data_IF_982127153491
#
_entry.id   IF_982127153491
#
_cell.length_a   1.000
_cell.length_b   1.000
_cell.length_c   1.000
_cell.angle_alpha   90.00
_cell.angle_beta   90.00
_cell.angle_gamma   90.00
#
_symmetry.space_group_name_H-M   'P 1'
#
loop_
_entity.id
_entity.type
_entity.pdbx_description
1 polymer ?
#
# COMPACT_ATOMS: atom_id res chain seq x y z
N UNK A 1 8.15 5.56 -46.94
CA UNK A 1 6.51 5.51 -46.36
C UNK A 1 6.60 3.39 -45.49
N UNK A 2 6.84 3.05 -46.56
CA UNK A 2 6.91 1.35 -45.63
C UNK A 2 7.55 1.13 -44.65
N UNK A 3 8.83 1.82 -44.08
CA UNK A 3 9.58 1.90 -42.92
C UNK A 3 8.80 2.29 -41.70
N UNK A 4 7.75 3.06 -42.13
CA UNK A 4 7.36 3.54 -40.57
C UNK A 4 5.65 2.42 -39.91
N UNK A 5 5.45 1.44 -40.75
CA UNK A 5 4.46 0.55 -40.23
C UNK A 5 5.33 -0.59 -39.87
N UNK A 6 6.32 -0.81 -40.74
CA UNK A 6 6.41 -2.57 -39.81
C UNK A 6 7.49 -2.06 -38.43
N UNK A 7 7.95 -0.81 -38.30
CA UNK A 7 8.65 -0.35 -36.70
C UNK A 7 7.16 -0.74 -35.83
N UNK A 8 6.14 -0.39 -36.28
CA UNK A 8 4.34 -0.11 -35.26
C UNK A 8 4.53 -1.45 -35.06
N UNK A 9 4.40 -2.54 -35.99
CA UNK A 9 4.06 -4.02 -35.61
C UNK A 9 4.81 -4.54 -34.46
N UNK A 10 6.43 -4.69 -34.37
CA UNK A 10 7.38 -4.96 -33.64
C UNK A 10 7.17 -4.15 -31.65
N UNK A 11 6.90 -2.99 -31.94
CA UNK A 11 6.76 -1.91 -31.13
C UNK A 11 5.37 -2.66 -30.32
N UNK A 12 4.14 -2.57 -31.19
CA UNK A 12 2.69 -3.10 -30.24
C UNK A 12 2.95 -4.31 -29.68
N UNK A 13 3.88 -5.25 -30.53
CA UNK A 13 4.08 -6.67 -29.69
C UNK A 13 5.07 -6.52 -28.70
N UNK A 14 5.85 -5.54 -28.25
CA UNK A 14 6.50 -5.67 -26.96
C UNK A 14 5.94 -4.99 -26.01
N UNK A 15 4.59 -3.94 -26.35
CA UNK A 15 4.17 -3.33 -25.77
C UNK A 15 2.98 -4.00 -24.96
N UNK A 16 2.15 -4.83 -26.01
CA UNK A 16 1.70 -6.04 -25.41
C UNK A 16 2.54 -6.70 -24.39
N UNK A 17 3.48 -7.10 -24.77
CA UNK A 17 4.52 -8.34 -24.03
C UNK A 17 3.78 -7.51 -22.33
N UNK A 18 4.57 -6.37 -21.86
CA UNK A 18 3.90 -6.09 -20.60
C UNK A 18 2.93 -5.51 -20.14
N UNK A 19 2.16 -5.04 -20.61
CA UNK A 19 0.36 -4.69 -20.56
C UNK A 19 -0.39 -5.54 -20.02
N UNK A 20 -0.80 -6.73 -20.58
CA UNK A 20 -1.08 -7.86 -20.10
C UNK A 20 -0.90 -7.97 -18.50
N UNK A 21 0.74 -8.20 -18.55
CA UNK A 21 1.36 -8.40 -17.08
C UNK A 21 1.17 -7.47 -15.96
N UNK A 22 0.92 -6.00 -16.26
CA UNK A 22 1.14 -4.93 -15.57
C UNK A 22 -0.37 -4.66 -15.39
N UNK A 23 -1.75 -4.82 -16.37
CA UNK A 23 -2.97 -5.03 -15.87
C UNK A 23 -3.33 -6.06 -14.66
N UNK A 24 -2.87 -7.17 -15.03
CA UNK A 24 -2.99 -8.45 -14.20
C UNK A 24 -2.20 -7.71 -12.98
N UNK A 25 -1.21 -6.99 -12.66
CA UNK A 25 -0.77 -6.59 -11.46
C UNK A 25 -1.66 -5.52 -10.53
N UNK A 26 -2.23 -5.09 -11.17
CA UNK A 26 -3.07 -3.57 -11.03
C UNK A 26 -4.00 -4.08 -10.62
N UNK A 27 -4.94 -5.23 -11.38
CA UNK A 27 -6.02 -5.51 -10.96
C UNK A 27 -5.85 -6.56 -9.51
N UNK A 28 -4.86 -7.56 -9.32
CA UNK A 28 -4.10 -8.56 -7.81
C UNK A 28 -4.02 -7.26 -6.69
N UNK A 29 -3.25 -5.91 -6.72
CA UNK A 29 -3.33 -4.87 -5.97
C UNK A 29 -4.92 -4.16 -5.59
N UNK A 30 -5.78 -4.68 -6.00
CA UNK A 30 -7.33 -3.86 -6.19
C UNK A 30 -7.66 -2.43 -6.41
N UNK A 31 -6.49 -2.20 -7.60
CA UNK A 31 -6.05 -1.28 -8.26
C UNK A 31 -5.34 0.06 -7.78
N UNK A 32 -4.83 0.04 -6.39
CA UNK A 32 -4.29 0.60 -5.33
C UNK A 32 -3.34 1.85 -5.91
N UNK A 33 -2.35 0.76 -7.62
CA UNK A 33 -1.34 1.18 -8.10
C UNK A 33 -2.03 1.06 -9.50
N UNK A 34 -1.55 2.02 -10.46
CA UNK A 34 -2.42 1.87 -12.21
C UNK A 34 -1.03 1.69 -12.56
N UNK A 35 -1.40 1.67 -13.79
CA UNK A 35 -0.24 1.02 -14.75
C UNK A 35 0.93 2.36 -14.84
N UNK A 36 0.65 3.84 -14.62
CA UNK A 36 1.46 4.58 -14.69
C UNK A 36 2.35 4.20 -13.07
N UNK A 37 2.13 4.03 -12.36
CA UNK A 37 2.73 4.05 -10.94
C UNK A 37 3.56 2.51 -11.70
N UNK A 38 2.98 1.66 -11.48
CA UNK A 38 4.26 0.80 -12.16
C UNK A 38 5.09 1.26 -12.90
N UNK A 39 4.89 2.02 -14.70
CA UNK A 39 5.67 2.09 -15.46
C UNK A 39 6.73 3.29 -14.63
N UNK A 40 5.85 4.25 -13.87
CA UNK A 40 7.42 5.29 -13.10
C UNK A 40 8.05 4.37 -12.05
N UNK A 41 7.29 3.25 -11.40
CA UNK A 41 8.52 2.53 -10.89
C UNK A 41 9.75 1.71 -11.82
N UNK A 42 9.28 1.33 -12.69
CA UNK A 42 10.07 0.36 -13.88
C UNK A 42 11.21 1.80 -14.28
N UNK A 43 11.29 3.00 -14.12
CA UNK A 43 12.08 3.04 -14.78
C UNK A 43 13.36 3.44 -13.12
N UNK A 44 13.13 3.24 -12.22
CA UNK A 44 14.14 2.48 -11.35
C UNK A 44 15.38 1.75 -12.16
N UNK A 45 15.22 1.12 -12.76
CA UNK A 45 15.51 -0.26 -13.41
C UNK A 45 15.81 -0.50 -14.44
N UNK A 46 17.08 -0.46 -15.06
CA UNK A 46 17.15 -1.04 -16.39
C UNK A 46 16.74 -1.82 -16.78
N UNK A 47 16.52 -1.56 -18.46
CA UNK A 47 15.26 -2.20 -19.16
C UNK A 47 15.10 -3.48 -19.07
N UNK A 48 16.73 -3.82 -19.43
CA UNK A 48 17.17 -5.45 -19.35
C UNK A 48 16.50 -6.11 -18.10
N UNK A 49 16.05 -5.21 -17.03
CA UNK A 49 15.51 -6.12 -15.45
C UNK A 49 14.45 -5.55 -15.37
N UNK A 50 13.44 -5.31 -16.06
CA UNK A 50 12.05 -4.75 -16.14
C UNK A 50 11.20 -6.41 -15.99
N UNK A 51 11.82 -7.68 -16.66
CA UNK A 51 10.86 -8.50 -16.62
C UNK A 51 11.09 -9.11 -15.19
N UNK A 52 12.35 -9.46 -14.64
CA UNK A 52 12.79 -9.35 -13.37
C UNK A 52 11.97 -8.65 -12.18
N UNK A 53 11.70 -6.88 -12.33
CA UNK A 53 11.21 -6.33 -11.88
C UNK A 53 9.47 -6.72 -11.39
N UNK A 54 8.98 -6.66 -12.32
CA UNK A 54 7.58 -6.92 -12.10
C UNK A 54 7.47 -8.71 -12.01
N UNK A 55 8.11 -9.46 -12.59
CA UNK A 55 7.99 -11.17 -11.83
C UNK A 55 8.19 -10.60 -10.33
N UNK A 56 8.59 -9.96 -9.45
CA UNK A 56 8.82 -10.01 -8.11
C UNK A 56 7.54 -8.97 -7.67
N UNK A 57 7.27 -8.38 -8.64
CA UNK A 57 6.31 -7.04 -8.03
C UNK A 57 4.69 -7.86 -8.00
N UNK A 58 4.80 -9.06 -9.02
CA UNK A 58 3.43 -10.04 -9.26
C UNK A 58 3.44 -10.71 -7.68
N UNK A 59 4.22 -11.03 -6.66
CA UNK A 59 4.45 -11.88 -5.93
C UNK A 59 3.92 -10.68 -5.03
N UNK A 60 4.17 -9.94 -4.41
CA UNK A 60 3.43 -9.07 -3.13
C UNK A 60 2.24 -9.16 -3.24
N UNK A 61 1.94 -9.11 -1.50
CA UNK A 61 0.52 -9.37 -1.47
C UNK A 61 0.15 -7.71 -1.05
N UNK A 62 -1.15 -7.25 -1.34
CA UNK A 62 -1.64 -6.12 -1.40
C UNK A 62 -2.90 -6.43 -0.20
N UNK A 63 -2.92 -6.19 1.19
CA UNK A 63 -4.02 -6.62 2.35
C UNK A 63 -4.76 -4.81 2.04
N UNK A 64 -5.79 -5.22 1.82
CA UNK A 64 -6.47 -3.88 1.81
C UNK A 64 -7.48 -3.55 3.11
N UNK A 65 -8.42 -3.09 3.67
CA UNK A 65 -8.71 -2.41 4.65
C UNK A 65 -9.92 -3.53 5.14
N UNK A 66 -10.84 -4.44 3.74
CA UNK A 66 -11.45 -5.13 4.44
C UNK A 66 -10.73 -6.16 4.56
N UNK A 67 -9.70 -6.88 4.20
CA UNK A 67 -9.20 -8.04 4.39
C UNK A 67 -8.51 -7.97 5.89
N UNK A 68 -7.77 -6.82 6.54
CA UNK A 68 -7.39 -6.56 7.79
C UNK A 68 -8.83 -6.90 8.67
N UNK A 69 -9.78 -6.07 8.20
CA UNK A 69 -11.54 -6.60 9.24
C UNK A 69 -11.69 -7.54 9.64
N UNK A 70 -11.60 -8.51 8.22
CA UNK A 70 -11.84 -9.98 7.96
C UNK A 70 -10.75 -10.47 9.22
N UNK A 71 -9.35 -10.33 9.12
CA UNK A 71 -8.28 -10.90 9.66
C UNK A 71 -8.46 -10.56 11.04
N UNK A 72 -8.86 -10.03 11.71
CA UNK A 72 -9.02 -9.59 13.17
C UNK A 72 -10.28 -10.07 13.41
N UNK A 73 -11.45 -10.30 12.91
CA UNK A 73 -12.43 -10.78 12.77
C UNK A 73 -12.37 -12.53 13.01
N UNK A 74 -11.37 -13.00 12.42
CA UNK A 74 -11.23 -14.40 12.28
C UNK A 74 -10.20 -14.50 13.49
N UNK A 75 -9.08 -14.09 14.17
CA UNK A 75 -8.39 -13.73 15.26
C UNK A 75 -9.36 -13.90 16.77
N UNK A 76 -9.95 -12.80 16.47
CA UNK A 76 -10.88 -12.71 17.44
C UNK A 76 -12.01 -14.03 17.86
N UNK A 77 -12.74 -14.73 16.79
CA UNK A 77 -13.41 -15.98 16.77
C UNK A 77 -12.21 -17.27 17.42
N UNK A 78 -10.58 -17.03 16.66
CA UNK A 78 -10.12 -17.96 17.22
C UNK A 78 -10.09 -18.44 18.84
N UNK A 79 -9.35 -16.98 19.70
CA UNK A 79 -9.44 -16.48 20.82
C UNK A 79 -10.32 -16.59 21.98
N UNK A 80 -11.68 -16.70 20.99
CA UNK A 80 -12.81 -16.23 22.75
C UNK A 80 -13.18 -17.24 22.83
N UNK A 81 -13.43 -18.82 22.37
CA UNK A 81 -13.76 -19.78 22.83
C UNK A 81 -12.79 -20.45 24.04
N UNK A 82 -10.77 -20.03 23.53
CA UNK A 82 -10.23 -20.60 24.43
C UNK A 82 -10.19 -19.31 26.18
N UNK A 83 -10.90 -17.96 25.52
CA UNK A 83 -11.05 -17.28 27.03
C UNK A 83 -12.03 -17.56 27.69
N UNK A 84 -12.57 -18.15 29.24
CA UNK A 84 -13.34 -18.79 30.03
C UNK A 84 -14.50 -17.62 29.66
N UNK A 85 -15.73 -17.76 29.92
CA UNK A 85 -16.61 -16.78 29.73
C UNK A 85 -17.33 -17.09 31.96
N UNK A 86 -16.31 -17.43 32.12
CA UNK A 86 -17.16 -17.65 33.26
C UNK A 86 -17.63 -16.78 34.15
N UNK A 87 -18.88 -17.49 34.66
CA UNK A 87 -19.44 -16.90 36.05
C UNK A 87 -19.74 -17.67 36.91
N UNK A 88 -19.06 -17.62 38.17
CA UNK A 88 -18.98 -17.97 39.42
C UNK A 88 -19.70 -16.99 40.61
N UNK A 89 -20.71 -17.05 40.78
CA UNK A 89 -21.17 -16.82 42.19
C UNK A 89 -20.83 -17.39 43.40
N UNK A 90 -20.25 -16.99 44.20
CA UNK A 90 -19.65 -18.05 45.27
C UNK A 90 -20.80 -18.59 45.99
N UNK A 91 -21.02 -20.07 46.36
CA UNK A 91 -21.91 -20.84 47.41
C UNK A 91 -21.61 -19.50 48.58
N UNK A 92 -22.15 -19.59 49.33
CA UNK A 92 -22.44 -18.63 50.72
C UNK A 92 -22.63 -17.37 50.42
N UNK A 93 -23.06 -16.92 50.73
CA UNK A 93 -24.13 -16.33 51.70
C UNK A 93 -25.45 -15.72 51.65
N UNK A 94 -26.23 -16.49 52.27
CA UNK A 94 -28.07 -16.31 52.21
C UNK A 94 -28.29 -14.75 52.17
N UNK A 95 -29.01 -14.64 51.25
CA UNK A 95 -30.00 -12.79 51.37
C UNK A 95 -29.35 -11.88 51.03
N UNK A 96 -29.85 -11.17 50.09
CA UNK A 96 -29.87 -10.24 49.62
C UNK A 96 -29.37 -9.30 48.78
N UNK A 97 -28.42 -9.81 47.77
CA UNK A 97 -27.60 -9.06 46.64
C UNK A 97 -27.67 -9.37 45.14
N UNK A 98 -28.54 -8.52 44.58
CA UNK A 98 -28.16 -8.44 43.33
C UNK A 98 -26.60 -9.07 42.48
N UNK A 99 -27.13 -10.24 41.60
CA UNK A 99 -25.71 -10.84 41.13
C UNK A 99 -25.57 -10.39 40.10
N UNK A 100 -24.56 -9.45 40.07
CA UNK A 100 -23.58 -9.38 38.91
C UNK A 100 -22.42 -10.26 38.17
N UNK A 101 -23.05 -10.75 37.22
CA UNK A 101 -22.39 -11.54 36.65
C UNK A 101 -21.07 -10.55 35.74
N UNK A 102 -19.59 -11.42 36.53
CA UNK A 102 -19.01 -10.43 36.48
C UNK A 102 -18.16 -11.57 34.98
N UNK A 103 -18.00 -10.88 33.78
CA UNK A 103 -17.36 -11.62 32.60
C UNK A 103 -16.04 -11.44 32.63
N UNK A 104 -15.53 -12.64 32.51
CA UNK A 104 -13.37 -12.46 32.26
C UNK A 104 -13.28 -11.07 31.18
N UNK A 105 -12.79 -10.32 31.80
CA UNK A 105 -12.30 -9.03 31.43
C UNK A 105 -11.14 -9.34 29.94
N UNK A 106 -10.96 -8.80 29.26
CA UNK A 106 -9.55 -9.20 27.95
C UNK A 106 -9.41 -8.02 27.58
N UNK A 107 -7.94 -7.70 27.85
CA UNK A 107 -7.39 -6.19 27.65
C UNK A 107 -6.52 -6.47 26.50
N UNK A 108 -7.46 -5.27 25.75
CA UNK A 108 -6.34 -5.14 24.46
C UNK A 108 -5.19 -3.61 24.54
N UNK A 109 -4.08 -4.42 23.88
CA UNK A 109 -2.78 -3.09 24.11
C UNK A 109 -2.14 -3.46 22.23
N UNK A 110 -2.37 -2.11 21.92
CA UNK A 110 -1.32 -2.13 20.81
C UNK A 110 0.20 -2.30 20.98
N UNK A 111 0.79 -2.42 20.07
CA UNK A 111 1.86 -3.76 20.00
C UNK A 111 2.82 -2.10 19.23
N UNK A 112 3.86 -1.67 20.10
CA UNK A 112 4.91 -0.63 19.80
C UNK A 112 4.19 0.71 20.93
N UNK A 113 4.70 1.90 20.85
CA UNK A 113 4.25 2.88 21.06
C UNK A 113 3.06 3.84 20.49
N UNK A 114 2.16 4.54 21.42
CA UNK A 114 1.47 5.80 20.33
C UNK A 114 2.25 6.71 19.49
N UNK A 115 1.30 5.89 18.23
CA UNK A 115 1.52 6.65 16.79
C UNK A 115 2.44 5.59 15.77
N UNK A 116 2.35 4.50 16.41
CA UNK A 116 2.42 3.57 15.41
C UNK A 116 1.73 2.66 14.54
N UNK A 117 1.61 1.64 13.65
CA UNK A 117 0.46 0.75 12.58
C UNK A 117 -0.39 -0.16 14.07
N UNK A 118 0.10 -0.65 15.58
CA UNK A 118 -0.54 -1.08 16.30
C UNK A 118 -1.58 -0.04 17.02
N UNK A 119 -1.73 1.08 16.99
CA UNK A 119 -2.79 1.72 17.30
C UNK A 119 -3.48 2.29 16.46
N UNK A 120 -3.32 2.04 14.96
CA UNK A 120 -4.35 2.18 14.28
C UNK A 120 -5.03 0.33 13.99
N UNK A 121 -4.19 -0.48 14.39
CA UNK A 121 -5.09 -1.49 14.40
C UNK A 121 -5.88 -1.89 15.02
N UNK A 122 -6.26 -1.06 16.37
CA UNK A 122 -7.25 -1.32 17.42
C UNK A 122 -8.01 -0.80 16.91
N UNK A 123 -8.74 -0.02 15.86
CA UNK A 123 -9.77 0.65 15.14
C UNK A 123 -10.07 -0.19 14.09
N UNK A 124 -9.69 -1.00 13.56
CA UNK A 124 -10.22 -2.20 12.78
C UNK A 124 -10.49 -3.18 13.55
N UNK A 125 -9.88 -3.61 14.53
CA UNK A 125 -10.09 -5.05 15.71
C UNK A 125 -11.54 -4.47 16.04
N UNK A 126 -12.10 -3.11 16.43
CA UNK A 126 -13.25 -2.67 17.45
C UNK A 126 -14.24 -2.55 16.02
N UNK A 127 -14.03 -2.43 15.16
CA UNK A 127 -15.43 -2.66 13.92
C UNK A 127 -15.46 -4.24 13.50
N UNK A 128 -14.66 -4.91 14.15
CA UNK A 128 -14.87 -6.46 13.96
C UNK A 128 -16.61 -6.69 14.40
N UNK A 129 -17.23 -7.50 13.48
CA UNK A 129 -18.36 -8.16 14.18
C UNK A 129 -18.54 -9.11 15.11
N UNK A 130 -17.25 -9.46 15.74
CA UNK A 130 -16.63 -10.15 16.78
C UNK A 130 -16.75 -9.71 18.15
N UNK A 131 -15.59 -8.42 17.82
CA UNK A 131 -15.32 -7.59 19.14
C UNK A 131 -17.08 -6.57 19.41
N UNK A 132 -17.76 -6.26 18.52
CA UNK A 132 -18.96 -5.34 18.61
C UNK A 132 -20.19 -6.59 19.56
N UNK A 133 -20.04 -8.01 19.18
CA UNK A 133 -20.79 -8.69 20.11
C UNK A 133 -20.45 -8.73 21.60
N UNK A 134 -19.41 -8.63 21.77
CA UNK A 134 -18.33 -9.31 23.22
C UNK A 134 -17.98 -7.61 23.52
N UNK A 135 -18.38 -6.90 23.22
CA UNK A 135 -17.66 -4.97 24.09
C UNK A 135 -17.55 -5.08 25.19
N UNK A 136 -18.11 -5.54 26.08
CA UNK A 136 -18.67 -5.79 27.79
C UNK A 136 -17.25 -5.92 28.09
N UNK A 137 -16.60 -7.12 27.32
CA UNK A 137 -15.62 -8.18 27.84
C UNK A 137 -14.31 -7.34 27.46
N UNK A 138 -14.27 -6.79 26.42
CA UNK A 138 -13.20 -5.80 26.29
C UNK A 138 -12.73 -4.83 26.85
N UNK A 139 -11.44 -4.57 26.91
CA UNK A 139 -10.90 -2.57 27.46
C UNK A 139 -9.70 -2.71 26.98
N UNK A 140 -9.63 -1.73 26.53
CA UNK A 140 -8.64 -0.98 25.24
C UNK A 140 -7.46 -0.18 26.35
N UNK A 141 -6.01 -0.81 26.35
CA UNK A 141 -5.79 -0.19 27.09
C UNK A 141 -4.44 0.29 26.13
N UNK A 142 -4.13 1.96 25.78
CA UNK A 142 -3.10 2.37 25.23
C UNK A 142 -1.63 3.10 25.77
N UNK A 143 -2.03 3.20 26.86
CA UNK A 143 -1.32 3.60 27.63
C UNK A 143 -0.40 2.68 28.84
N UNK A 144 0.67 2.16 28.03
CA UNK A 144 0.99 0.62 28.81
C UNK A 144 1.58 1.03 30.18
N UNK A 145 1.78 2.33 31.03
CA UNK A 145 1.33 2.45 32.41
C UNK A 145 0.44 1.89 33.16
N UNK A 146 -0.86 2.37 32.64
CA UNK A 146 -2.02 1.25 33.12
C UNK A 146 -2.15 0.06 33.20
N UNK A 147 -0.92 -0.52 32.52
CA UNK A 147 -1.09 -1.83 32.88
C UNK A 147 -0.78 -2.85 33.93
N UNK A 148 0.03 -2.12 35.31
CA UNK A 148 -0.08 -1.94 36.65
C UNK A 148 -1.21 -2.30 37.30
N UNK A 149 -2.24 -1.63 36.82
CA UNK A 149 -3.85 -2.01 37.64
C UNK A 149 -3.88 -3.08 36.98
N UNK A 150 -3.57 -3.94 36.02
CA UNK A 150 -3.78 -4.92 36.00
C UNK A 150 -2.90 -6.41 36.60
N UNK A 151 -2.20 -6.42 37.43
CA UNK A 151 -1.14 -7.20 37.21
C UNK A 151 -1.57 -8.09 38.86
N UNK A 152 -1.65 -9.43 38.85
CA UNK A 152 -1.81 -10.33 39.91
C UNK A 152 -3.31 -10.61 39.75
N UNK A 153 -3.95 -10.25 38.59
CA UNK A 153 -5.77 -9.90 38.32
C UNK A 153 -5.87 -11.24 37.09
N UNK A 154 -6.99 -11.71 37.15
CA UNK A 154 -7.18 -12.58 36.22
C UNK A 154 -8.12 -12.34 35.19
N UNK A 155 -6.87 -11.44 34.11
CA UNK A 155 -7.00 -10.85 32.64
C UNK A 155 -6.86 -11.69 31.56
N UNK A 156 -6.63 -11.89 30.73
CA UNK A 156 -6.10 -12.17 29.28
C UNK A 156 -5.98 -11.56 28.56
N UNK A 157 -4.67 -11.11 28.24
CA UNK A 157 -3.97 -9.92 27.36
C UNK A 157 -4.30 -10.60 25.72
N UNK A 158 -4.49 -9.21 25.02
CA UNK A 158 -3.99 -9.32 23.52
C UNK A 158 -3.65 -8.35 22.78
N UNK A 159 -2.59 -8.49 22.48
CA UNK A 159 -1.45 -7.42 22.21
C UNK A 159 -1.83 -8.03 20.28
N UNK A 160 -2.22 -6.45 19.94
CA UNK A 160 -2.59 -6.01 18.13
C UNK A 160 -1.47 -5.64 17.50
N UNK A 161 -1.36 -5.69 16.67
CA UNK A 161 -0.44 -5.67 15.38
C UNK A 161 -0.52 -6.05 13.38
N UNK A 162 0.07 -5.67 13.22
CA UNK A 162 -0.53 -5.53 11.68
C UNK A 162 0.37 -6.65 10.97
N UNK A 163 1.96 -6.45 11.61
CA UNK A 163 2.66 -7.34 11.01
C UNK A 163 3.83 -8.37 11.98
N UNK A 164 3.89 -9.44 12.25
CA UNK A 164 4.85 -9.78 12.98
C UNK A 164 5.91 -10.33 11.94
N UNK A 165 6.83 -9.34 11.68
CA UNK A 165 8.21 -9.84 10.51
C UNK A 165 9.18 -10.84 11.05
N UNK A 166 9.94 -10.10 11.78
CA UNK A 166 10.94 -11.73 12.91
C UNK A 166 10.59 -11.73 13.72
N UNK A 167 9.66 -10.88 14.98
CA UNK A 167 9.30 -11.13 15.55
C UNK A 167 9.98 -10.39 17.22
N UNK A 168 11.52 -9.59 16.49
CA UNK A 168 12.09 -8.94 17.30
C UNK A 168 11.27 -7.64 17.85
N UNK A 169 11.25 -7.05 17.59
CA UNK A 169 10.59 -5.67 17.71
C UNK A 169 8.95 -6.26 19.06
N UNK A 170 8.41 -7.22 18.59
CA UNK A 170 7.38 -7.10 19.72
C UNK A 170 7.75 -8.06 20.88
N UNK A 171 8.92 -8.74 20.79
CA UNK A 171 9.42 -9.55 22.14
C UNK A 171 10.06 -8.48 22.88
N UNK A 172 10.97 -7.45 22.33
CA UNK A 172 11.85 -6.32 22.96
C UNK A 172 11.07 -5.40 23.37
N UNK A 173 9.69 -5.16 22.94
CA UNK A 173 8.66 -4.08 23.60
C UNK A 173 7.97 -5.06 24.32
N UNK A 174 7.72 -5.92 24.67
CA UNK A 174 7.05 -6.99 25.77
C UNK A 174 8.37 -7.01 26.68
N UNK A 175 9.54 -7.17 26.77
CA UNK A 175 10.57 -7.28 27.57
C UNK A 175 10.64 -6.01 28.31
N UNK A 176 10.91 -5.12 27.58
CA UNK A 176 10.92 -3.50 28.22
C UNK A 176 10.12 -2.72 28.62
N UNK A 177 8.66 -3.12 28.26
CA UNK A 177 7.99 -2.53 28.35
C UNK A 177 6.37 -2.91 28.98
N UNK A 178 5.93 -4.43 29.19
CA UNK A 178 4.81 -4.89 29.41
C UNK A 178 4.83 -6.07 30.73
N UNK A 179 6.86 -6.77 30.70
CA UNK A 179 6.85 -8.09 31.18
C UNK A 179 6.56 -7.53 32.66
N UNK A 180 7.06 -6.50 33.28
CA UNK A 180 7.49 -6.08 34.54
C UNK A 180 6.10 -5.67 35.04
N UNK A 181 4.85 -5.14 34.07
CA UNK A 181 3.67 -4.28 34.33
C UNK A 181 2.50 -5.62 34.70
N UNK A 182 2.56 -6.55 33.80
CA UNK A 182 1.49 -8.03 33.96
C UNK A 182 2.01 -9.07 34.80
N UNK A 183 3.01 -9.16 34.68
CA UNK A 183 3.98 -10.71 35.09
C UNK A 183 4.08 -11.61 34.06
N UNK A 184 5.26 -12.13 34.51
CA UNK A 184 5.86 -13.27 33.15
C UNK A 184 5.37 -14.03 32.95
N UNK A 185 4.53 -14.91 33.60
CA UNK A 185 3.76 -16.00 33.06
C UNK A 185 2.07 -15.77 32.74
N UNK A 186 1.80 -13.99 32.50
CA UNK A 186 0.31 -13.84 32.67
C UNK A 186 0.01 -14.26 31.18
N UNK A 187 -1.39 -14.91 31.09
CA UNK A 187 -1.39 -15.63 29.38
C UNK A 187 -1.51 -14.42 28.68
N UNK A 188 -1.26 -14.48 27.67
CA UNK A 188 -0.59 -13.80 26.36
C UNK A 188 -1.38 -13.89 24.88
N UNK A 189 -2.13 -13.47 24.00
CA UNK A 189 -2.34 -13.40 22.96
C UNK A 189 -1.94 -12.50 21.89
N UNK A 190 -1.15 -12.59 21.11
CA UNK A 190 -0.91 -11.97 20.29
C UNK A 190 -0.75 -11.92 18.85
N UNK A 191 -1.90 -11.27 18.29
CA UNK A 191 -2.84 -11.30 17.13
C UNK A 191 -2.24 -10.56 15.76
N UNK A 192 -2.25 -10.79 14.71
CA UNK A 192 -1.52 -10.34 13.78
C UNK A 192 -2.27 -10.43 12.54
N UNK A 193 -2.06 -9.53 11.17
CA UNK A 193 -2.87 -9.85 10.14
C UNK A 193 -1.92 -11.06 9.02
N UNK A 194 -0.78 -10.65 9.52
CA UNK A 194 0.51 -11.23 8.86
C UNK A 194 1.16 -11.71 9.66
N UNK A 195 2.02 -12.90 9.60
CA UNK A 195 3.30 -13.57 10.56
C UNK A 195 4.22 -13.81 9.89
N UNK A 196 5.64 -13.74 9.92
CA UNK A 196 6.36 -14.62 9.06
C UNK A 196 6.58 -16.01 10.19
N UNK A 197 7.13 -17.21 9.38
CA UNK A 197 7.31 -18.59 10.43
C UNK A 197 8.24 -18.02 11.94
N UNK A 198 9.50 -17.23 11.44
CA UNK A 198 10.31 -17.37 12.73
C UNK A 198 9.86 -16.20 13.55
N UNK A 199 8.91 -15.29 13.65
CA UNK A 199 8.10 -14.69 14.20
C UNK A 199 7.43 -14.95 15.19
N UNK A 200 6.89 -16.41 15.10
CA UNK A 200 6.06 -16.94 15.40
C UNK A 200 7.17 -18.07 16.82
N UNK A 201 7.65 -18.46 16.51
CA UNK A 201 8.91 -19.26 16.92
C UNK A 201 9.88 -17.93 18.33
N UNK A 202 10.01 -17.15 17.82
CA UNK A 202 10.78 -16.62 17.74
C UNK A 202 9.89 -15.81 19.45
N UNK A 203 8.67 -15.63 19.25
CA UNK A 203 7.54 -14.53 20.57
C UNK A 203 7.52 -16.00 21.48
N UNK A 204 7.19 -17.11 20.73
CA UNK A 204 6.37 -18.07 22.04
C UNK A 204 7.37 -18.52 22.50
N UNK A 205 9.11 -18.42 22.11
CA UNK A 205 10.28 -18.75 22.83
C UNK A 205 10.70 -17.57 23.91
N UNK A 206 10.54 -16.32 23.50
CA UNK A 206 11.15 -15.67 24.47
C UNK A 206 9.73 -14.87 25.47
N UNK A 207 8.63 -15.22 25.05
CA UNK A 207 7.60 -14.57 26.08
C UNK A 207 7.14 -15.95 26.58
N UNK A 208 6.75 -15.79 27.76
CA UNK A 208 6.00 -16.93 28.65
C UNK A 208 4.40 -16.83 28.69
N UNK A 209 3.76 -18.15 28.46
CA UNK A 209 2.86 -18.26 28.29
C UNK A 209 1.90 -17.40 27.07
N UNK A 210 2.62 -17.30 25.80
CA UNK A 210 2.40 -16.17 24.52
C UNK A 210 1.96 -17.12 23.72
N UNK A 211 0.66 -16.98 23.04
CA UNK A 211 -0.08 -17.82 21.77
C UNK A 211 0.23 -16.95 20.90
N UNK A 212 0.95 -16.91 19.64
CA UNK A 212 0.65 -16.15 18.13
C UNK A 212 -0.67 -16.66 17.45
N UNK A 213 -1.46 -15.64 17.58
CA UNK A 213 -2.78 -15.77 16.33
C UNK A 213 -2.35 -14.68 15.22
N UNK A 214 -2.76 -15.58 14.16
CA UNK A 214 -2.61 -15.06 12.74
C UNK A 214 -3.74 -15.32 11.97
N UNK A 215 -3.75 -14.77 10.46
CA UNK A 215 -4.60 -15.07 9.59
C UNK A 215 -3.69 -15.56 8.57
N UNK A 216 -3.02 -14.62 8.42
CA UNK A 216 -1.83 -15.37 6.91
C UNK A 216 -0.68 -15.35 7.52
N UNK A 217 -0.35 -16.51 7.40
CA UNK A 217 1.46 -16.90 7.46
C UNK A 217 2.41 -17.44 5.89
N UNK A 218 3.55 -16.44 6.44
CA UNK A 218 4.41 -15.99 4.66
C UNK A 218 5.53 -16.70 5.04
N UNK A 219 6.61 -16.99 4.41
CA UNK A 219 7.86 -17.48 4.42
C UNK A 219 8.77 -16.19 3.78
N UNK A 220 10.35 -16.29 3.88
CA UNK A 220 10.95 -15.95 3.38
C UNK A 220 10.79 -15.61 1.76
N UNK A 221 10.72 -14.84 0.89
CA UNK A 221 10.63 -14.29 -0.31
C UNK A 221 12.00 -15.04 -1.36
N UNK A 222 12.83 -15.50 -0.91
CA UNK A 222 13.93 -16.25 -1.47
C UNK A 222 14.54 -17.44 -0.32
N UNK A 223 13.30 -18.44 0.20
CA UNK A 223 14.01 -18.78 0.86
C UNK A 223 13.71 -20.57 0.18
N UNK A 224 14.12 -21.17 0.30
CA UNK A 224 15.02 -22.06 -0.44
C UNK A 224 13.26 -23.66 -0.78
N UNK A 225 13.26 -24.04 -1.56
CA UNK A 225 11.88 -24.71 -1.44
C UNK A 225 10.70 -24.39 -0.97
N UNK A 226 10.22 -22.77 -0.61
CA UNK A 226 9.69 -22.35 -0.13
C UNK A 226 9.31 -20.77 -1.03
N UNK A 227 9.67 -20.70 -1.39
CA UNK A 227 10.13 -19.03 -2.59
C UNK A 227 8.50 -19.58 -3.48
N UNK A 228 7.79 -18.16 -3.81
CA UNK A 228 7.34 -18.22 -4.40
C UNK A 228 7.50 -18.05 -6.08
N UNK A 229 8.58 -17.98 -6.17
CA UNK A 229 9.64 -17.67 -7.73
C UNK A 229 9.83 -19.29 -8.08
N UNK A 230 9.85 -20.51 -7.47
CA UNK A 230 9.93 -21.26 -8.12
C UNK A 230 11.72 -22.25 -7.98
N UNK A 231 11.89 -22.06 -8.77
CA UNK A 231 13.39 -23.20 -9.06
C UNK A 231 14.28 -22.30 -8.20
N UNK A 232 15.23 -22.81 -7.99
CA UNK A 232 16.54 -22.70 -7.23
C UNK A 232 16.92 -21.38 -8.01
N UNK A 233 17.65 -21.49 -8.94
CA UNK A 233 17.99 -21.03 -10.36
C UNK A 233 17.18 -19.45 -10.46
N UNK A 234 16.42 -19.54 -10.40
CA UNK A 234 15.18 -18.22 -10.60
C UNK A 234 15.52 -17.54 -9.75
N UNK A 235 15.60 -18.07 -8.32
CA UNK A 235 15.14 -17.52 -7.04
C UNK A 235 16.36 -16.82 -6.65
N UNK A 236 17.85 -17.77 -6.64
CA UNK A 236 18.93 -17.04 -6.58
C UNK A 236 19.14 -15.58 -7.50
N UNK A 237 18.84 -15.68 -8.84
CA UNK A 237 18.85 -14.45 -9.75
C UNK A 237 18.26 -13.15 -9.20
N UNK A 238 16.82 -13.38 -9.14
CA UNK A 238 15.79 -12.43 -8.36
C UNK A 238 16.03 -11.95 -6.96
N UNK A 239 17.02 -12.59 -6.04
CA UNK A 239 16.90 -12.46 -5.04
C UNK A 239 18.73 -11.22 -5.10
N UNK A 240 19.41 -11.91 -5.75
CA UNK A 240 20.67 -11.03 -6.22
C UNK A 240 20.09 -9.93 -7.03
N UNK A 241 19.19 -9.49 -8.19
CA UNK A 241 18.22 -8.27 -8.46
C UNK A 241 18.28 -7.57 -7.03
N UNK A 242 17.22 -8.32 -6.75
CA UNK A 242 16.53 -7.48 -5.37
C UNK A 242 17.60 -7.00 -4.08
N UNK A 243 18.88 -7.37 -3.88
CA UNK A 243 19.81 -7.41 -3.41
C UNK A 243 20.73 -6.02 -3.83
N UNK A 244 20.74 -6.06 -5.00
CA UNK A 244 21.63 -5.69 -5.81
C UNK A 244 20.61 -4.06 -5.76
N UNK A 245 19.94 -3.84 -6.15
CA UNK A 245 19.01 -2.88 -6.17
C UNK A 245 18.48 -2.11 -4.69
N UNK A 246 18.35 -2.88 -3.66
CA UNK A 246 17.84 -3.00 -2.74
C UNK A 246 19.26 -2.06 -1.84
N UNK A 247 20.39 -2.50 -2.05
CA UNK A 247 21.76 -2.19 -1.79
C UNK A 247 21.88 -0.49 -1.81
N UNK A 248 21.63 -0.68 -3.19
CA UNK A 248 21.65 1.32 -3.68
C UNK A 248 20.70 2.04 -2.78
N UNK A 249 19.93 1.41 -2.10
CA UNK A 249 18.74 2.52 -1.58
C UNK A 249 18.99 2.50 -0.47
N UNK A 250 18.73 1.29 0.38
CA UNK A 250 18.68 0.66 1.68
C UNK A 250 19.94 -0.36 2.39
N UNK A 251 21.32 0.32 2.42
CA UNK A 251 22.44 -0.42 2.64
C UNK A 251 22.38 -1.19 4.04
N UNK A 252 21.74 -1.22 4.55
CA UNK A 252 21.64 -2.03 6.16
C UNK A 252 20.97 -3.36 5.79
N UNK A 253 19.48 -2.78 5.22
CA UNK A 253 18.84 -3.71 5.22
C UNK A 253 18.00 -4.24 3.46
N UNK A 254 18.88 -4.48 2.68
CA UNK A 254 18.83 -4.44 1.19
C UNK A 254 17.33 -5.41 0.55
N UNK A 255 17.30 -6.71 2.08
CA UNK A 255 16.08 -7.03 1.64
C UNK A 255 15.18 -6.71 2.85
N UNK A 256 14.76 -5.87 3.57
CA UNK A 256 13.78 -5.79 4.52
C UNK A 256 14.40 -6.02 5.95
N UNK A 257 14.11 -5.15 7.24
CA UNK A 257 14.30 -5.68 8.15
C UNK A 257 14.86 -6.86 8.46
N UNK A 258 15.46 -6.31 9.02
CA UNK A 258 16.43 -7.66 9.63
C UNK A 258 16.74 -9.15 8.51
N UNK A 259 16.39 -8.92 7.59
CA UNK A 259 16.27 -9.84 6.43
C UNK A 259 15.48 -10.89 6.24
N UNK A 260 14.31 -9.96 6.34
CA UNK A 260 13.10 -10.75 6.66
C UNK A 260 12.56 -11.27 5.05
N UNK A 261 12.65 -10.34 4.02
CA UNK A 261 12.43 -10.55 2.87
C UNK A 261 11.23 -11.00 2.35
N UNK A 262 10.09 -10.05 3.18
CA UNK A 262 8.74 -9.98 3.22
C UNK A 262 7.86 -9.40 1.87
N UNK A 263 7.21 -9.63 1.35
CA UNK A 263 6.47 -9.45 0.41
C UNK A 263 4.75 -9.39 0.47
N UNK A 264 4.83 -8.53 1.67
CA UNK A 264 3.08 -8.01 2.05
C UNK A 264 3.06 -6.36 2.01
N UNK A 265 2.62 -6.06 1.11
CA UNK A 265 1.99 -4.47 1.75
C UNK A 265 0.47 -4.20 1.89
N UNK A 266 0.49 -2.87 2.52
CA UNK A 266 -1.15 -2.84 3.39
C UNK A 266 -1.43 -1.67 2.21
N UNK A 267 -2.86 -1.19 2.53
CA UNK A 267 -3.55 -0.19 2.21
C UNK A 267 -2.87 1.25 2.99
N UNK A 268 -2.62 0.92 3.54
CA UNK A 268 -2.09 2.37 4.86
C UNK A 268 -0.65 2.53 4.62
N UNK A 269 0.23 1.74 4.24
CA UNK A 269 1.55 1.44 4.35
C UNK A 269 1.81 0.42 3.65
N UNK A 270 3.36 0.14 3.46
CA UNK A 270 4.28 -0.62 3.21
C UNK A 270 4.51 -1.11 4.61
N UNK A 271 5.36 -1.95 5.09
CA UNK A 271 6.37 -2.30 6.60
C UNK A 271 7.16 -2.89 6.03
N UNK A 272 8.39 -2.08 7.08
CA UNK A 272 9.93 -2.10 6.74
C UNK A 272 10.47 -4.01 6.30
N UNK A 273 9.60 -4.58 6.64
CA UNK A 273 10.02 -6.43 6.14
C UNK A 273 10.01 -6.53 4.88
N UNK A 274 8.90 -5.31 4.02
CA UNK A 274 8.87 -5.59 2.19
C UNK A 274 10.12 -5.03 1.96
N UNK A 275 10.54 -5.50 0.43
CA UNK A 275 11.71 -5.32 0.24
C UNK A 275 12.09 -3.85 -0.07
N UNK A 276 12.87 -3.40 0.27
CA UNK A 276 13.12 -1.51 -0.31
C UNK A 276 12.95 -1.25 -1.53
N UNK A 277 13.17 -1.77 -2.46
CA UNK A 277 12.82 -1.38 -4.14
C UNK A 277 11.17 -1.25 -4.50
N UNK A 278 10.30 -1.66 -3.32
CA UNK A 278 9.18 -1.49 -3.75
C UNK A 278 8.29 -0.12 -2.33
N UNK A 279 9.25 0.29 -1.55
CA UNK A 279 8.77 1.08 -0.41
C UNK A 279 9.66 2.50 -0.49
N UNK A 280 10.68 2.26 -0.53
CA UNK A 280 11.95 3.70 -0.26
C UNK A 280 11.68 4.29 -1.10
N UNK A 281 11.72 5.95 -0.94
CA UNK A 281 11.75 7.15 -1.76
C UNK A 281 13.11 7.41 -1.51
N UNK A 282 14.38 7.15 -0.80
CA UNK A 282 15.35 7.31 -1.24
C UNK A 282 16.23 7.62 -2.65
N UNK A 283 17.61 8.75 -2.42
CA UNK A 283 18.23 8.71 -3.49
C UNK A 283 17.51 8.70 -4.90
N UNK A 284 16.07 9.56 -5.06
CA UNK A 284 15.56 9.74 -6.49
C UNK A 284 14.97 8.50 -6.64
N UNK A 285 14.48 7.56 -5.77
CA UNK A 285 13.90 5.92 -6.21
C UNK A 285 12.50 6.55 -6.06
N UNK A 286 11.66 6.14 -6.82
CA UNK A 286 10.26 6.30 -7.00
C UNK A 286 9.40 5.06 -6.75
N UNK A 287 9.33 4.73 -5.22
CA UNK A 287 8.42 3.57 -4.51
C UNK A 287 7.15 3.60 -5.05
N UNK A 288 6.76 2.33 -5.61
CA UNK A 288 5.51 1.95 -5.85
C UNK A 288 4.10 1.42 -4.45
N UNK A 289 4.79 1.50 -3.36
CA UNK A 289 3.95 1.14 -2.13
C UNK A 289 4.78 2.68 -0.89
N UNK A 290 5.04 3.65 -0.96
CA UNK A 290 5.49 4.73 -0.06
C UNK A 290 5.39 4.14 1.29
N UNK A 291 6.10 4.05 2.06
CA UNK A 291 6.09 3.76 3.77
C UNK A 291 5.65 5.36 4.09
N UNK A 292 6.58 6.14 4.25
CA UNK A 292 5.93 7.38 5.23
C UNK A 292 5.14 8.49 4.72
N UNK A 293 4.60 8.80 5.51
CA UNK A 293 3.21 9.95 5.31
C UNK A 293 4.03 11.32 4.41
N UNK A 294 5.18 11.99 4.96
CA UNK A 294 5.77 12.75 3.85
C UNK A 294 5.67 11.97 2.56
N UNK A 295 5.96 10.95 2.18
CA UNK A 295 6.09 10.59 1.13
C UNK A 295 4.47 10.24 0.11
N UNK A 296 4.08 9.86 1.03
CA UNK A 296 2.63 10.00 0.68
C UNK A 296 1.71 11.34 0.31
N UNK A 297 2.44 12.53 1.20
CA UNK A 297 2.26 14.18 1.21
C UNK A 297 2.87 14.17 0.06
N UNK A 298 4.53 13.96 0.03
CA UNK A 298 5.03 14.53 -1.45
C UNK A 298 4.27 13.57 -3.11
N UNK A 299 3.58 12.92 -2.48
CA UNK A 299 2.88 11.58 -3.89
C UNK A 299 1.67 12.75 -3.89
N UNK A 300 1.12 13.22 -3.29
CA UNK A 300 -0.28 13.90 -3.82
C UNK A 300 0.44 15.32 -4.21
N UNK A 301 1.41 15.87 -3.95
CA UNK A 301 1.97 16.53 -4.68
C UNK A 301 2.49 16.26 -5.90
N UNK A 302 2.79 14.96 -6.58
CA UNK A 302 3.34 14.64 -7.62
C UNK A 302 2.63 14.37 -8.49
N UNK A 303 1.34 13.42 -8.48
CA UNK A 303 0.11 12.84 -8.63
C UNK A 303 -0.28 14.13 -9.25
N UNK A 304 -0.84 15.64 -8.82
CA UNK A 304 -1.05 16.38 -9.00
C UNK A 304 -0.27 16.78 -10.60
N UNK A 305 0.90 17.27 -10.01
CA UNK A 305 1.75 17.71 -11.16
C UNK A 305 2.16 16.69 -12.62
N UNK A 306 1.79 15.20 -12.27
CA UNK A 306 1.67 14.48 -13.17
C UNK A 306 0.74 14.96 -14.06
N UNK A 307 -1.30 14.47 -13.02
CA UNK A 307 -2.15 15.00 -14.34
C UNK A 307 -2.16 16.41 -14.98
N UNK A 308 -1.14 17.26 -14.40
CA UNK A 308 -1.20 18.62 -15.12
C UNK A 308 -0.31 18.34 -16.20
N UNK A 309 0.95 17.66 -15.80
CA UNK A 309 1.48 17.03 -17.33
C UNK A 309 0.65 16.13 -18.04
N UNK A 310 0.12 15.54 -17.96
CA UNK A 310 -0.38 14.72 -19.04
C UNK A 310 -1.65 15.42 -19.38
N UNK A 311 -2.30 16.23 -18.90
CA UNK A 311 -3.44 16.79 -19.51
C UNK A 311 -3.01 18.38 -20.45
N UNK A 312 -1.23 18.50 -20.53
CA UNK A 312 -0.58 19.54 -21.23
C UNK A 312 0.04 18.84 -22.23
N UNK A 313 0.19 17.76 -22.17
CA UNK A 313 0.92 16.63 -23.17
C UNK A 313 -0.21 16.06 -24.13
N UNK A 314 -1.83 15.96 -23.70
CA UNK A 314 -2.23 15.54 -24.52
C UNK A 314 -2.74 16.98 -25.67
N UNK A 315 -2.88 17.86 -24.97
CA UNK A 315 -2.70 19.41 -25.28
C UNK A 315 -2.12 19.54 -26.99
N UNK A 316 -0.73 19.02 -27.09
CA UNK A 316 -0.32 19.16 -27.67
C UNK A 316 0.10 17.68 -28.79
N UNK A 317 -0.48 16.13 -28.09
CA UNK A 317 -0.88 15.42 -28.94
C UNK A 317 -1.63 15.16 -29.99
N UNK A 318 -2.61 15.48 -29.48
CA UNK A 318 -4.31 15.33 -29.65
C UNK A 318 -5.49 16.31 -29.53
N UNK A 319 -5.43 17.48 -30.31
CA UNK A 319 -6.86 18.18 -29.60
C UNK A 319 -8.22 18.49 -29.60
N UNK A 320 -8.21 17.16 -30.26
CA UNK A 320 -9.54 16.65 -30.02
C UNK A 320 -10.09 16.10 -28.84
N UNK A 321 -8.71 14.67 -28.32
CA UNK A 321 -9.07 14.05 -27.22
C UNK A 321 -8.88 15.66 -26.02
N UNK A 322 -8.15 16.00 -26.36
CA UNK A 322 -8.21 17.46 -25.36
C UNK A 322 -9.25 18.44 -24.93
N UNK A 323 -10.19 18.34 -26.45
CA UNK A 323 -11.35 19.03 -26.30
C UNK A 323 -12.65 18.12 -25.14
N UNK A 324 -12.39 17.24 -24.75
CA UNK A 324 -13.08 16.04 -24.57
C UNK A 324 -13.16 16.46 -23.14
N UNK A 325 -12.63 17.44 -22.13
CA UNK A 325 -12.04 17.65 -21.19
C UNK A 325 -12.28 18.95 -20.39
N UNK A 326 -11.23 19.48 -21.61
CA UNK A 326 -11.08 21.28 -21.41
C UNK A 326 -12.77 21.86 -21.85
N UNK A 327 -12.98 22.82 -20.87
CA UNK A 327 -14.06 23.41 -21.02
C UNK A 327 -13.93 24.94 -20.76
N UNK A 328 -12.74 25.34 -20.98
CA UNK A 328 -12.40 26.79 -21.01
C UNK A 328 -11.82 27.37 -22.68
N UNK A 329 -12.54 28.13 -23.12
CA UNK A 329 -12.33 28.85 -24.50
C UNK A 329 -11.47 30.18 -24.17
N UNK A 330 -10.86 30.28 -25.13
CA UNK A 330 -9.94 31.35 -25.39
C UNK A 330 -9.82 31.74 -26.88
N UNK A 331 -9.63 33.31 -27.01
CA UNK A 331 -9.11 33.71 -28.71
C UNK A 331 -7.78 34.17 -28.28
N UNK A 332 -6.71 34.05 -29.60
CA UNK A 332 -5.84 34.65 -29.90
C UNK A 332 -5.73 36.25 -29.92
N UNK A 333 -5.09 36.78 -30.01
CA UNK A 333 -4.72 38.21 -30.12
C UNK A 333 -5.14 38.81 -31.37
N UNK A 334 -5.22 37.88 -32.51
CA UNK A 334 -5.98 38.38 -33.88
C UNK A 334 -6.87 38.10 -34.05
N UNK A 335 -7.74 37.67 -33.39
CA UNK A 335 -9.39 37.13 -33.07
C UNK A 335 -9.63 36.03 -33.78
N UNK A 336 -8.59 35.47 -34.71
CA UNK A 336 -8.94 34.34 -36.22
C UNK A 336 -8.90 32.74 -35.62
N UNK A 337 -8.41 33.16 -34.19
CA UNK A 337 -8.41 31.22 -33.91
C UNK A 337 -8.92 31.27 -32.28
N UNK A 338 -9.60 30.35 -32.00
CA UNK A 338 -10.40 30.32 -30.92
C UNK A 338 -9.38 28.66 -30.11
N UNK A 339 -8.99 28.73 -28.81
CA UNK A 339 -8.08 27.05 -28.30
C UNK A 339 -8.98 27.04 -26.95
N UNK A 340 -9.18 25.88 -26.60
CA UNK A 340 -9.53 25.32 -25.29
C UNK A 340 -8.45 25.05 -24.07
N UNK A 341 -8.76 25.79 -22.78
CA UNK A 341 -8.08 25.55 -22.01
C UNK A 341 -8.58 24.83 -20.82
N UNK A 342 -7.81 23.76 -19.91
CA UNK A 342 -7.96 23.45 -18.92
C UNK A 342 -8.52 24.39 -17.55
N UNK A 343 -9.85 23.89 -17.20
CA UNK A 343 -10.24 24.66 -16.00
C UNK A 343 -9.74 24.18 -14.44
N UNK A 344 -9.47 25.26 -13.74
CA UNK A 344 -9.34 24.39 -12.56
C UNK A 344 -10.23 22.98 -12.08
N UNK A 345 -12.08 23.06 -12.71
CA UNK A 345 -12.31 22.23 -12.60
C UNK A 345 -12.43 21.28 -12.88
N UNK A 346 -12.15 20.89 -14.28
CA UNK A 346 -11.95 20.19 -15.37
C UNK A 346 -10.72 19.41 -15.06
N UNK A 347 -9.08 20.05 -14.11
CA UNK A 347 -7.98 19.55 -13.75
C UNK A 347 -8.82 18.47 -12.53
N UNK A 348 -9.85 18.90 -11.80
CA UNK A 348 -10.19 18.28 -10.40
C UNK A 348 -10.99 17.06 -10.92
N UNK A 349 -12.22 17.44 -11.34
CA UNK A 349 -12.68 16.35 -12.02
C UNK A 349 -11.68 15.06 -12.54
N UNK A 350 -10.90 15.26 -13.49
CA UNK A 350 -10.37 14.56 -14.31
C UNK A 350 -8.95 13.76 -13.17
N UNK A 351 -8.77 14.21 -12.62
CA UNK A 351 -8.11 13.74 -10.76
C UNK A 351 -9.25 12.65 -10.22
N UNK A 352 -10.61 13.18 -10.40
CA UNK A 352 -11.36 12.40 -9.22
C UNK A 352 -11.78 11.11 -10.07
N UNK A 353 -11.73 11.13 -11.86
CA UNK A 353 -11.91 10.07 -12.49
C UNK A 353 -10.54 9.26 -12.23
N UNK A 354 -9.41 9.42 -12.15
CA UNK A 354 -8.25 8.57 -12.28
C UNK A 354 -8.31 8.07 -10.81
N UNK A 355 -8.26 8.56 -9.46
CA UNK A 355 -8.62 7.87 -8.53
C UNK A 355 -10.11 7.37 -8.29
N UNK A 356 -11.16 7.34 -8.81
CA UNK A 356 -12.36 6.23 -8.46
C UNK A 356 -11.58 5.23 -9.49
N UNK A 357 -10.97 5.21 -10.82
CA UNK A 357 -10.60 3.77 -11.80
C UNK A 357 -9.37 2.79 -10.64
N UNK A 358 -8.93 4.14 -9.85
CA UNK A 358 -7.86 3.66 -8.79
C UNK A 358 -8.76 2.68 -7.83
N UNK A 359 -10.22 2.91 -7.39
CA UNK A 359 -11.13 2.58 -6.32
C UNK A 359 -10.94 3.19 -5.06
N UNK A 360 -10.03 4.47 -4.57
CA UNK A 360 -9.89 5.22 -3.94
C UNK A 360 -10.97 5.25 -3.02
N UNK A 361 -10.88 5.41 -1.89
CA UNK A 361 -12.06 5.58 -0.90
C UNK A 361 -11.93 7.61 -0.70
N UNK A 362 -13.35 7.99 -0.65
CA UNK A 362 -13.90 9.27 -1.13
C UNK A 362 -13.10 10.48 0.04
N UNK A 363 -12.84 10.08 1.16
CA UNK A 363 -11.76 10.91 1.99
C UNK A 363 -10.36 10.83 1.92
N UNK A 364 -9.51 9.78 1.02
CA UNK A 364 -8.68 9.78 0.47
C UNK A 364 -8.36 10.88 -0.87
N UNK A 365 -9.37 11.01 -1.36
CA UNK A 365 -9.38 11.61 -2.95
C UNK A 365 -9.54 13.07 -1.88
N UNK A 366 -10.38 13.45 -1.00
CA UNK A 366 -10.78 14.97 -0.58
C UNK A 366 -9.20 15.29 0.20
N UNK A 367 -8.59 14.33 0.73
CA UNK A 367 -7.19 14.91 1.34
C UNK A 367 -6.38 15.04 -0.19
N UNK A 368 -5.97 14.04 -1.10
CA UNK A 368 -5.18 14.24 -1.47
C UNK A 368 -5.04 16.02 -2.85
N UNK A 369 -6.45 16.01 -3.09
CA UNK A 369 -6.82 17.60 -3.65
C UNK A 369 -7.09 18.54 -2.91
N UNK A 370 -6.85 18.26 -1.43
CA UNK A 370 -7.18 19.72 -0.21
C UNK A 370 -8.59 19.98 -0.42
N UNK A 371 -9.32 19.28 -0.68
CA UNK A 371 -10.59 18.94 -0.75
C UNK A 371 -11.50 19.11 0.63
N UNK A 372 -13.03 19.79 0.70
CA UNK A 372 -14.16 19.74 1.61
C UNK A 372 -14.71 18.14 1.03
N UNK A 373 -15.47 17.64 1.84
CA UNK A 373 -16.56 16.46 1.27
C UNK A 373 -17.60 17.18 0.53
N UNK A 374 -17.97 18.56 0.96
CA UNK A 374 -18.90 19.51 -0.41
C UNK A 374 -17.99 19.79 -1.59
N UNK A 375 -16.82 20.42 -1.36
CA UNK A 375 -16.29 20.48 -2.88
C UNK A 375 -16.26 19.52 -3.57
N UNK A 376 -16.22 17.92 -3.06
CA UNK A 376 -16.15 16.80 -4.04
C UNK A 376 -17.61 16.77 -4.56
N UNK A 377 -18.32 16.72 -3.50
CA UNK A 377 -20.07 16.39 -4.13
C UNK A 377 -20.44 17.56 -5.37
N UNK A 378 -19.90 19.05 -4.95
CA UNK A 378 -20.14 19.75 -5.83
C UNK A 378 -19.70 19.62 -7.39
N UNK A 379 -17.81 18.65 -7.16
CA UNK A 379 -17.22 18.49 -8.46
C UNK A 379 -18.24 17.15 -9.18
N UNK A 380 -18.56 16.34 -8.48
CA UNK A 380 -19.60 15.00 -8.90
C UNK A 380 -20.48 15.38 -9.54
N UNK A 381 -21.56 16.51 -9.06
CA UNK A 381 -22.68 17.05 -9.51
C UNK A 381 -22.53 17.63 -11.06
N UNK A 382 -20.98 18.46 -11.07
CA UNK A 382 -20.52 19.18 -12.32
C UNK A 382 -20.41 18.24 -13.39
N UNK A 383 -19.43 17.41 -12.92
CA UNK A 383 -19.36 16.10 -13.77
C UNK A 383 -20.22 15.16 -14.17
N UNK A 384 -21.32 15.23 -13.48
CA UNK A 384 -22.57 14.34 -13.86
C UNK A 384 -23.59 15.39 -15.46
N UNK A 385 -23.47 16.56 -14.74
CA UNK A 385 -23.38 17.77 -16.03
C UNK A 385 -23.21 17.89 -17.15
N UNK A 386 -21.53 17.35 -17.04
CA UNK A 386 -21.18 17.03 -18.41
C UNK A 386 -21.24 15.57 -18.72
N UNK A 387 -22.08 14.49 -18.35
CA UNK A 387 -22.65 13.19 -18.81
C UNK A 387 -21.13 12.35 -18.30
N UNK A 388 -20.03 13.33 -17.42
CA UNK A 388 -19.10 12.08 -17.10
C UNK A 388 -19.40 11.21 -15.83
N UNK A 389 -20.44 11.21 -15.31
CA UNK A 389 -20.70 10.51 -14.36
C UNK A 389 -21.78 9.97 -13.93
N UNK A 390 -22.84 9.19 -14.15
CA UNK A 390 -23.98 8.51 -13.68
C UNK A 390 -24.54 8.82 -12.42
N UNK A 391 -26.10 9.03 -12.26
CA UNK A 391 -26.70 9.50 -11.03
C UNK A 391 -26.47 8.96 -9.50
N UNK A 392 -25.46 7.59 -9.63
CA UNK A 392 -24.74 6.56 -8.67
C UNK A 392 -23.68 6.91 -8.43
N UNK A 393 -22.90 7.70 -9.19
CA UNK A 393 -21.57 8.65 -8.78
C UNK A 393 -20.29 7.83 -9.60
N UNK A 394 -21.23 7.08 -10.56
CA UNK A 394 -19.81 6.07 -11.00
C UNK A 394 -19.72 6.55 -12.54
N UNK A 395 -18.64 6.19 -12.99
CA UNK A 395 -17.98 6.51 -14.48
C UNK A 395 -19.07 5.81 -15.28
N UNK A 396 -19.64 6.94 -16.49
CA UNK A 396 -20.60 6.63 -17.58
C UNK A 396 -19.38 6.43 -18.85
N UNK A 397 -20.14 5.51 -19.70
CA UNK A 397 -19.18 5.08 -20.53
C UNK A 397 -18.65 6.31 -21.65
N UNK A 398 -18.97 7.81 -21.58
CA UNK A 398 -18.50 8.42 -22.36
C UNK A 398 -16.98 8.90 -21.00
N UNK A 399 -17.41 8.85 -19.59
CA UNK A 399 -16.32 9.34 -18.98
C UNK A 399 -15.06 8.19 -19.36
N UNK A 400 -15.39 7.14 -19.37
CA UNK A 400 -14.61 6.04 -19.34
C UNK A 400 -13.44 6.24 -20.64
N UNK A 401 -14.14 6.12 -22.21
CA UNK A 401 -13.85 6.42 -22.86
C UNK A 401 -12.64 7.66 -23.07
N UNK A 402 -13.05 8.86 -22.44
CA UNK A 402 -12.76 9.76 -22.15
C UNK A 402 -11.00 9.56 -21.70
N UNK A 403 -10.99 9.12 -20.30
CA UNK A 403 -9.72 8.69 -19.62
C UNK A 403 -9.01 8.12 -20.51
N UNK A 404 -9.79 6.31 -21.07
CA UNK A 404 -8.63 5.65 -21.94
C UNK A 404 -7.77 6.44 -22.93
N UNK A 405 -8.79 7.31 -23.80
CA UNK A 405 -8.16 8.29 -24.92
C UNK A 405 -6.94 8.95 -24.75
N UNK A 406 -7.06 9.56 -23.28
CA UNK A 406 -6.19 10.62 -22.80
C UNK A 406 -4.67 9.72 -22.36
N UNK A 407 -5.31 8.59 -21.59
CA UNK A 407 -3.94 7.86 -20.86
C UNK A 407 -3.83 7.22 -22.22
N UNK A 408 -4.13 6.34 -22.78
CA UNK A 408 -3.67 5.84 -24.22
C UNK A 408 -2.38 6.67 -24.80
N UNK A 409 -2.67 8.35 -24.81
CA UNK A 409 -1.79 8.98 -25.72
C UNK A 409 -0.86 9.63 -24.90
N UNK A 410 -1.00 9.64 -23.24
CA UNK A 410 0.01 9.77 -22.20
C UNK A 410 0.96 8.62 -22.18
N UNK A 411 0.57 6.93 -21.95
CA UNK A 411 1.30 5.84 -22.34
C UNK A 411 2.45 5.68 -23.73
N UNK A 412 1.35 5.86 -24.88
CA UNK A 412 2.42 5.83 -26.11
C UNK A 412 3.78 6.97 -26.19
N UNK A 413 3.18 8.27 -25.41
CA UNK A 413 4.60 9.24 -25.40
C UNK A 413 5.59 8.72 -24.62
N UNK A 414 5.26 8.05 -23.39
CA UNK A 414 6.66 7.84 -22.64
C UNK A 414 7.17 6.66 -22.82
N UNK A 415 6.57 5.75 -23.15
CA UNK A 415 7.25 4.50 -24.15
C UNK A 415 8.06 4.84 -25.37
N UNK A 416 7.94 5.76 -25.91
CA UNK A 416 8.69 6.50 -26.79
C UNK A 416 10.14 7.02 -26.98
N UNK A 417 10.14 7.81 -25.22
CA UNK A 417 11.11 8.20 -24.46
C UNK A 417 11.98 7.45 -24.06
N UNK A 418 11.18 6.07 -23.66
CA UNK A 418 11.92 5.32 -22.75
C UNK A 418 12.80 4.70 -24.34
N UNK A 419 12.33 4.41 -24.89
CA UNK A 419 13.13 4.00 -26.26
C UNK A 419 14.12 4.60 -26.86
N UNK A 420 13.86 6.12 -27.18
CA UNK A 420 14.98 7.01 -27.81
C UNK A 420 16.34 6.47 -26.74
N UNK A 421 16.04 6.77 -25.24
CA UNK A 421 17.02 6.42 -24.02
C UNK A 421 17.67 5.66 -24.46
N UNK A 422 16.88 4.13 -24.81
CA UNK A 422 17.65 2.54 -25.03
C UNK A 422 18.38 2.81 -26.34
N UNK A 423 18.18 3.59 -27.42
CA UNK A 423 18.31 3.78 -28.51
C UNK A 423 19.64 4.44 -28.96
N UNK A 424 19.63 5.31 -27.60
CA UNK A 424 20.93 6.38 -28.20
C UNK A 424 22.29 6.08 -28.48
N UNK A 425 22.87 5.97 -29.46
CA UNK A 425 24.07 5.90 -29.42
C UNK A 425 25.18 6.16 -28.55
N UNK A 426 25.98 5.38 -28.11
CA UNK A 426 26.78 5.48 -27.10
C UNK A 426 28.12 6.76 -27.78
N UNK A 427 27.61 7.96 -28.15
CA UNK A 427 28.06 9.03 -28.06
C UNK A 427 29.46 8.82 -27.50
N UNK A 428 30.55 7.73 -27.78
CA UNK A 428 31.75 7.94 -27.19
C UNK A 428 32.17 9.09 -27.34
N UNK A 429 32.35 9.77 -26.17
CA UNK A 429 32.95 11.49 -26.32
C UNK A 429 34.30 11.49 -26.15
N UNK A 430 34.68 11.64 -27.52
CA UNK A 430 36.37 11.68 -27.81
C UNK A 430 36.88 13.40 -28.04
N UNK A 431 37.31 13.56 -26.99
CA UNK A 431 37.91 14.99 -27.02
C UNK A 431 38.98 15.84 -27.89
N UNK A 432 38.01 16.80 -29.05
CA UNK A 432 39.26 17.00 -30.18
C UNK A 432 40.42 17.60 -30.14
N UNK A 433 40.91 17.82 -28.76
CA UNK A 433 42.15 17.99 -28.02
C UNK A 433 42.30 17.54 -26.91
N UNK A 434 43.65 16.55 -26.71
CA UNK A 434 44.12 16.85 -25.67
C UNK A 434 45.15 17.46 -25.62
N UNK A 435 44.81 18.42 -24.33
CA UNK A 435 46.19 19.43 -24.07
C UNK A 435 46.63 19.00 -22.92
N UNK A 436 47.06 18.04 -23.02
CA UNK A 436 48.57 17.21 -22.03
C UNK A 436 49.41 18.01 -22.29
N UNK A 437 49.72 18.49 -21.64
CA UNK A 437 51.26 19.51 -21.28
C UNK A 437 51.92 18.44 -20.67
N UNK A 438 53.23 17.93 -21.81
CA UNK A 438 54.02 16.99 -21.53
C UNK A 438 55.22 18.25 -20.01
#
# INVERSE_FOLDING_TARGET
>A
MRKKIILDSNLRRELEEYQEKIHLICRRFNRAVDELDILRWLKNFEPTKWEDALTVLSMVEYIDDSEILEAYNYCLQVILPDIPKKVYIDELIKRRIKKRRKSTKIIVVPVGMPGKSGTAMVYFLRKTQIFDKNKHRFEIVVDVEKLSEYKGKEYFFVFVDDYFGSGGSAAKYYKNYIQDKIGVDTPSYWISVVVQENAVNQLEKKISNCKVIYWKKHYKAFLKNRSPFGKYERVRELREFCYAYGQRINWNEPLGYENTQGMVTFSYGAPNNLLPIFWSSGKKWFPIFPRYSKDRMSWSKDFRKEVAYWLSLVRVLDTEVYSKIATGQGTRKNGTEEFNYILKIDFQIFCIIRMLKQRRAIPVICQILGIALKDYEDLMEEGRKRKIFDQNKNLTQFGELMYNEILGKVIEYRLREVRSTINAPTVLYVPRSFRGET
#
